data_IF_481272629715
#
_entry.id   IF_481272629715
#
_cell.length_a   1.000
_cell.length_b   1.000
_cell.length_c   1.000
_cell.angle_alpha   90.00
_cell.angle_beta   90.00
_cell.angle_gamma   90.00
#
_symmetry.space_group_name_H-M   'P 1'
#
loop_
_entity.id
_entity.type
_entity.pdbx_description
1 polymer ?
#
# COMPACT_ATOMS: atom_id res chain seq x y z
N UNK A 1 12.08 5.11 -7.57
CA UNK A 1 10.52 4.87 -7.93
C UNK A 1 9.45 5.25 -6.71
N UNK A 2 9.42 4.34 -5.92
CA UNK A 2 8.15 5.03 -5.04
C UNK A 2 8.51 6.18 -4.04
N UNK A 3 9.72 6.70 -3.86
CA UNK A 3 9.84 7.81 -2.99
C UNK A 3 10.15 8.98 -4.15
N UNK A 4 10.25 8.83 -5.06
CA UNK A 4 10.33 10.01 -6.37
C UNK A 4 8.81 10.36 -6.64
N UNK A 5 8.09 9.27 -6.97
CA UNK A 5 6.63 9.47 -7.27
C UNK A 5 5.53 9.58 -6.30
N UNK A 6 6.03 9.15 -5.09
CA UNK A 6 5.28 9.38 -3.80
C UNK A 6 3.74 9.72 -3.96
N UNK A 7 3.04 8.69 -4.21
CA UNK A 7 1.67 7.54 -4.86
C UNK A 7 1.32 8.17 -3.84
N UNK A 8 -0.21 8.79 -3.75
CA UNK A 8 -1.03 8.63 -2.57
C UNK A 8 -1.74 8.00 -2.04
N UNK A 9 -1.54 6.67 -2.74
CA UNK A 9 -2.66 5.40 -2.64
C UNK A 9 -1.67 4.29 -3.50
N UNK A 10 -2.01 3.07 -2.73
CA UNK A 10 -1.44 2.14 -2.73
C UNK A 10 -1.71 1.73 -4.54
N UNK A 11 -3.26 1.58 -5.16
CA UNK A 11 -3.60 2.05 -6.40
C UNK A 11 -2.95 2.50 -7.69
N UNK A 12 -2.25 3.84 -7.15
CA UNK A 12 -1.46 4.15 -7.70
C UNK A 12 0.22 3.92 -8.00
N UNK A 13 0.68 3.73 -6.84
CA UNK A 13 1.46 3.30 -6.26
C UNK A 13 1.97 1.51 -7.33
N UNK A 14 0.91 0.75 -7.61
CA UNK A 14 0.73 -0.44 -8.28
C UNK A 14 0.68 -0.02 -10.18
N UNK A 15 0.90 1.06 -10.25
CA UNK A 15 0.83 1.34 -11.58
C UNK A 15 1.95 2.01 -11.67
N UNK A 16 3.08 2.28 -11.58
CA UNK A 16 4.07 2.58 -11.28
C UNK A 16 4.99 1.75 -11.99
N UNK A 17 5.65 1.66 -13.33
CA UNK A 17 6.38 1.42 -14.18
C UNK A 17 7.45 0.64 -13.72
N UNK A 18 7.33 -1.05 -13.56
CA UNK A 18 8.41 -1.85 -12.44
C UNK A 18 8.26 -1.91 -11.56
N UNK A 19 7.39 -1.63 -10.71
CA UNK A 19 6.88 -1.93 -9.20
C UNK A 19 6.14 -3.33 -9.62
N UNK A 20 6.80 -4.28 -8.72
CA UNK A 20 6.09 -5.78 -8.68
C UNK A 20 4.85 -5.58 -7.57
N UNK A 21 3.97 -6.77 -7.78
CA UNK A 21 2.90 -7.49 -6.31
C UNK A 21 3.57 -7.19 -5.22
N UNK A 22 4.89 -7.98 -5.18
CA UNK A 22 5.31 -8.35 -4.16
C UNK A 22 6.03 -7.14 -3.57
N UNK A 23 6.49 -6.09 -4.05
CA UNK A 23 7.12 -5.04 -3.19
C UNK A 23 5.62 -3.74 -3.19
N UNK A 24 4.40 -4.52 -3.25
CA UNK A 24 3.08 -3.64 -2.75
C UNK A 24 2.68 -4.46 -1.44
N UNK A 25 2.94 -5.86 -1.70
CA UNK A 25 2.62 -6.68 0.07
C UNK A 25 3.87 -6.20 0.93
N UNK A 26 5.28 -5.83 0.41
CA UNK A 26 5.87 -5.08 1.55
C UNK A 26 5.84 -3.92 1.91
N UNK A 27 5.52 -2.83 1.01
CA UNK A 27 4.85 -1.65 1.49
C UNK A 27 3.77 -2.05 2.69
N UNK A 28 2.86 -2.82 2.21
CA UNK A 28 1.57 -2.93 2.98
C UNK A 28 1.91 -3.50 4.26
N UNK A 29 2.83 -4.09 4.64
CA UNK A 29 3.32 -4.72 5.98
C UNK A 29 4.38 -3.77 6.37
N UNK A 30 5.11 -3.04 5.96
CA UNK A 30 5.80 -1.61 6.31
C UNK A 30 4.21 -0.99 6.91
N UNK A 31 3.63 -0.61 6.62
CA UNK A 31 2.42 0.48 7.05
C UNK A 31 1.60 -0.19 7.87
N UNK A 32 1.51 -1.28 8.33
CA UNK A 32 0.72 -2.39 9.51
C UNK A 32 1.84 -2.12 10.36
N UNK A 33 2.97 -2.19 10.33
CA UNK A 33 3.92 -2.50 11.24
C UNK A 33 4.19 -0.85 12.16
N UNK A 34 3.87 -0.08 11.14
CA UNK A 34 3.57 1.27 11.90
C UNK A 34 1.99 1.85 12.27
N UNK A 35 0.91 1.18 12.24
CA UNK A 35 0.28 1.08 12.48
C UNK A 35 -0.50 2.39 11.75
N UNK A 36 -0.46 2.06 10.44
CA UNK A 36 -1.31 3.38 9.55
C UNK A 36 -2.29 2.55 9.08
N UNK A 37 -2.64 1.11 8.33
CA UNK A 37 -3.83 0.72 8.23
C UNK A 37 -4.80 0.31 9.32
N UNK A 38 -5.55 1.17 8.75
CA UNK A 38 -6.74 0.88 9.86
C UNK A 38 -7.43 -0.50 9.15
N UNK A 39 -7.67 -1.23 10.19
CA UNK A 39 -8.65 -2.11 9.53
C UNK A 39 -10.21 -1.76 9.52
N UNK A 40 -10.46 -1.60 8.12
CA UNK A 40 -11.94 -1.75 8.01
C UNK A 40 -12.99 -2.88 8.96
N UNK A 41 -13.55 -2.71 10.08
CA UNK A 41 -14.30 -3.71 10.81
C UNK A 41 -15.20 -3.77 9.63
N UNK A 42 -15.93 -5.21 8.72
CA UNK A 42 -17.40 -5.36 7.81
C UNK A 42 -18.03 -4.94 9.16
N UNK A 43 -18.82 -4.15 9.29
CA UNK A 43 -20.33 -4.29 9.40
C UNK A 43 -21.52 -5.61 8.83
N UNK A 44 -20.64 -6.49 9.26
CA UNK A 44 -21.72 -7.77 8.58
C UNK A 44 -23.21 -7.68 8.87
N UNK A 45 -24.27 -6.68 7.72
CA UNK A 45 -25.51 -7.15 7.72
C UNK A 45 -26.64 -7.95 7.64
#
# INVERSE_FOLDING_TARGET
KLTESRPETIGKASRISGITPAAISLLLVDLKKHGMLRKQEKISA
#
